data_IF_041111129303
#
_entry.id   IF_041111129303
#
_cell.length_a   1.000
_cell.length_b   1.000
_cell.length_c   1.000
_cell.angle_alpha   90.00
_cell.angle_beta   90.00
_cell.angle_gamma   90.00
#
_symmetry.space_group_name_H-M   'P 1'
#
loop_
_entity.id
_entity.type
_entity.pdbx_description
1 polymer ?
#
# COMPACT_ATOMS: atom_id res chain seq x y z
N UNK A 1 -0.80 15.53 15.68
CA UNK A 1 -0.95 16.29 14.18
C UNK A 1 -0.84 17.70 13.83
N UNK A 2 -1.83 18.40 14.37
CA UNK A 2 -2.28 20.10 14.62
C UNK A 2 -0.67 20.95 14.50
N UNK A 3 0.22 20.75 15.96
CA UNK A 3 1.47 21.46 15.96
C UNK A 3 2.28 21.52 15.13
N UNK A 4 2.72 20.36 14.50
CA UNK A 4 3.57 20.14 12.83
C UNK A 4 2.49 20.80 11.72
N UNK A 5 1.49 20.72 11.82
CA UNK A 5 0.93 21.29 10.32
C UNK A 5 0.55 22.79 10.76
N UNK A 6 0.64 23.54 12.19
CA UNK A 6 0.18 24.62 12.08
C UNK A 6 2.05 25.29 11.86
N UNK A 7 2.77 24.30 11.92
CA UNK A 7 4.47 25.03 12.20
C UNK A 7 4.51 25.07 10.56
N UNK A 8 4.36 23.94 9.55
CA UNK A 8 4.68 23.74 8.62
C UNK A 8 3.78 25.14 7.65
N UNK A 9 2.66 25.09 8.15
CA UNK A 9 1.66 26.61 7.22
C UNK A 9 2.13 27.75 7.60
N UNK A 10 2.39 27.49 8.80
CA UNK A 10 2.75 29.28 9.33
C UNK A 10 4.86 29.74 8.29
N UNK A 11 5.56 28.56 8.20
CA UNK A 11 6.95 28.35 7.55
C UNK A 11 6.39 28.79 6.00
N UNK A 12 5.67 28.06 5.33
CA UNK A 12 5.49 28.54 4.17
C UNK A 12 4.72 29.71 3.81
N UNK A 13 4.02 30.49 4.52
CA UNK A 13 3.54 31.45 4.30
C UNK A 13 4.42 32.45 4.75
N UNK A 14 5.54 32.36 5.68
CA UNK A 14 6.49 33.62 5.70
C UNK A 14 7.45 33.86 4.86
N UNK A 15 7.60 32.43 4.47
CA UNK A 15 8.60 31.99 3.13
C UNK A 15 8.20 32.97 2.05
N UNK A 16 6.34 32.62 1.31
CA UNK A 16 6.02 32.91 0.51
C UNK A 16 5.69 34.80 0.66
N UNK A 17 5.65 35.10 1.93
CA UNK A 17 5.36 36.36 2.02
C UNK A 17 7.19 37.75 1.90
N UNK A 18 8.40 36.60 2.16
CA UNK A 18 9.70 37.03 2.13
C UNK A 18 9.91 36.85 0.50
N UNK A 19 9.55 36.09 -0.35
CA UNK A 19 10.17 35.88 -1.95
C UNK A 19 8.67 37.08 -2.63
N UNK A 20 7.78 37.13 -2.12
CA UNK A 20 7.06 38.52 -2.41
C UNK A 20 7.67 39.55 -2.42
N UNK A 21 7.79 40.21 -1.35
CA UNK A 21 8.80 41.39 -1.41
C UNK A 21 10.32 41.37 -1.57
N UNK A 22 11.34 40.20 -1.61
CA UNK A 22 12.45 40.52 -2.95
C UNK A 22 11.96 40.69 -4.10
N UNK A 23 11.04 39.95 -5.10
CA UNK A 23 10.34 40.05 -6.15
C UNK A 23 10.08 41.65 -6.52
N UNK A 24 8.99 42.38 -5.55
CA UNK A 24 8.68 43.51 -5.87
C UNK A 24 10.51 44.69 -5.51
N UNK A 25 11.38 43.99 -4.48
CA UNK A 25 12.11 45.06 -4.32
C UNK A 25 13.11 45.11 -5.94
N UNK A 26 13.21 43.61 -6.46
CA UNK A 26 14.07 43.67 -7.75
C UNK A 26 13.25 44.51 -8.61
N UNK A 27 12.00 44.30 -8.66
CA UNK A 27 11.38 44.79 -9.64
C UNK A 27 11.38 46.23 -9.64
N UNK A 28 11.39 46.96 -8.88
CA UNK A 28 11.64 48.10 -8.32
C UNK A 28 12.58 49.02 -8.35
N UNK A 29 14.28 48.06 -8.44
CA UNK A 29 15.27 48.18 -8.72
C UNK A 29 16.33 48.10 -10.43
N UNK A 30 14.78 47.49 -10.51
CA UNK A 30 15.32 47.53 -12.40
C UNK A 30 15.14 48.72 -12.98
N UNK A 31 13.51 48.74 -12.26
CA UNK A 31 12.97 49.71 -13.20
C UNK A 31 13.58 51.49 -12.75
N UNK A 32 14.00 51.68 -11.54
CA UNK A 32 15.20 52.57 -11.63
C UNK A 32 16.18 52.74 -12.62
N UNK A 33 17.00 51.61 -12.17
CA UNK A 33 18.08 51.58 -13.51
C UNK A 33 17.41 52.03 -15.11
N UNK A 34 16.58 51.37 -15.40
CA UNK A 34 16.13 51.79 -16.73
C UNK A 34 15.75 53.60 -16.22
N UNK A 35 14.95 54.04 -15.88
CA UNK A 35 14.68 55.16 -15.67
C UNK A 35 16.03 56.16 -15.62
N UNK A 36 17.14 55.70 -14.81
CA UNK A 36 18.19 56.23 -14.82
C UNK A 36 18.86 56.60 -16.15
N UNK A 37 19.23 55.27 -16.94
CA UNK A 37 19.16 54.91 -18.23
C UNK A 37 18.95 56.05 -19.08
N UNK A 38 17.28 56.49 -18.98
CA UNK A 38 16.55 56.99 -20.14
C UNK A 38 16.85 58.87 -19.60
N UNK A 39 16.78 59.18 -18.58
CA UNK A 39 17.02 60.52 -18.28
C UNK A 39 18.27 61.24 -19.07
N UNK A 40 19.55 60.82 -19.44
CA UNK A 40 20.53 61.68 -20.45
C UNK A 40 20.10 61.86 -21.68
N UNK A 41 19.09 60.63 -21.86
CA UNK A 41 18.00 61.08 -23.50
C UNK A 41 17.33 61.63 -23.42
N UNK A 42 16.68 62.28 -22.60
CA UNK A 42 15.36 63.17 -22.15
C UNK A 42 16.16 64.24 -21.90
N UNK A 43 17.17 64.57 -21.33
CA UNK A 43 17.74 65.78 -21.34
C UNK A 43 18.13 66.39 -22.44
N UNK A 44 18.82 65.87 -23.22
CA UNK A 44 19.73 65.65 -24.40
C UNK A 44 18.42 66.32 -25.53
N UNK A 45 17.09 65.54 -25.91
CA UNK A 45 16.23 65.91 -26.55
C UNK A 45 15.24 66.95 -26.13
N UNK A 46 15.13 67.13 -24.70
CA UNK A 46 14.53 68.92 -24.18
C UNK A 46 15.52 69.62 -24.15
N UNK A 47 16.96 69.61 -24.65
CA UNK A 47 17.39 70.75 -25.02
C UNK A 47 17.43 70.55 -26.63
N UNK A 48 17.30 69.85 -27.74
CA UNK A 48 17.80 70.22 -28.94
C UNK A 48 16.30 71.26 -29.30
N UNK A 49 15.49 70.86 -28.65
CA UNK A 49 13.80 71.33 -28.79
C UNK A 49 14.16 72.81 -28.60
N UNK A 50 14.83 73.15 -27.88
CA UNK A 50 15.51 74.50 -27.38
C UNK A 50 16.26 75.02 -28.07
N UNK A 51 17.26 74.60 -28.29
CA UNK A 51 18.81 75.35 -29.21
C UNK A 51 18.76 74.83 -30.45
N UNK A 52 18.12 74.31 -30.95
CA UNK A 52 18.26 73.47 -32.19
C UNK A 52 19.13 72.32 -32.15
N UNK A 53 20.34 72.61 -31.25
CA UNK A 53 21.46 71.86 -31.71
C UNK A 53 21.64 70.79 -30.52
N UNK A 54 22.68 69.70 -31.04
CA UNK A 54 22.89 68.56 -30.00
C UNK A 54 24.07 69.23 -29.13
N UNK A 55 23.57 69.42 -27.75
CA UNK A 55 24.89 69.41 -26.94
C UNK A 55 26.08 68.25 -26.75
N UNK A 56 27.19 68.83 -27.19
CA UNK A 56 28.29 67.11 -26.57
C UNK A 56 28.99 67.33 -25.91
N UNK A 57 28.13 67.30 -24.49
CA UNK A 57 28.51 67.02 -23.02
C UNK A 57 29.84 65.74 -22.87
N UNK A 58 29.90 65.36 -23.95
CA UNK A 58 31.18 63.99 -23.45
C UNK A 58 31.66 63.79 -24.89
N UNK A 59 32.94 64.14 -24.55
CA UNK A 59 33.98 63.67 -25.90
C UNK A 59 34.30 62.21 -25.84
N UNK A 60 34.62 62.02 -27.16
CA UNK A 60 34.60 60.36 -27.90
C UNK A 60 35.02 59.36 -26.89
N UNK A 61 36.43 60.11 -26.25
CA UNK A 61 37.52 59.85 -25.49
C UNK A 61 36.72 59.48 -24.05
N UNK A 62 36.32 60.72 -23.25
CA UNK A 62 35.34 60.24 -22.14
C UNK A 62 34.74 59.25 -22.17
N UNK A 63 33.73 58.89 -23.58
CA UNK A 63 33.19 57.98 -23.70
C UNK A 63 33.56 56.67 -23.81
N UNK A 64 34.77 56.59 -24.27
CA UNK A 64 35.66 55.50 -24.38
C UNK A 64 36.15 54.64 -23.27
N UNK A 65 36.87 56.09 -22.47
CA UNK A 65 36.99 55.12 -20.94
C UNK A 65 35.87 54.92 -19.92
N UNK A 66 34.71 55.30 -19.91
CA UNK A 66 33.90 54.88 -19.52
C UNK A 66 32.74 53.91 -20.21
N UNK A 67 33.00 53.79 -20.93
CA UNK A 67 33.13 52.42 -22.20
C UNK A 67 33.86 51.16 -21.41
N UNK A 68 35.23 51.46 -21.44
CA UNK A 68 36.40 50.40 -21.17
C UNK A 68 35.60 50.11 -19.48
N UNK A 69 35.93 50.61 -18.82
CA UNK A 69 35.42 50.22 -17.56
C UNK A 69 33.90 49.69 -17.54
N UNK A 70 32.72 49.85 -18.10
CA UNK A 70 31.93 49.31 -18.07
C UNK A 70 32.46 48.03 -18.35
N UNK A 71 32.80 47.79 -19.68
CA UNK A 71 32.95 46.58 -19.94
C UNK A 71 34.33 45.30 -19.12
N UNK A 72 35.09 46.23 -18.52
CA UNK A 72 35.80 45.62 -17.25
C UNK A 72 34.57 45.13 -16.32
N UNK A 73 33.76 45.89 -15.72
CA UNK A 73 33.36 46.13 -14.81
C UNK A 73 31.85 43.93 -15.17
N UNK A 74 31.43 44.80 -16.27
CA UNK A 74 30.64 43.62 -17.02
C UNK A 74 31.52 42.36 -17.57
N UNK A 75 32.66 41.92 -17.82
CA UNK A 75 33.79 41.33 -18.05
C UNK A 75 34.05 40.42 -16.68
N UNK A 76 34.23 41.04 -15.66
CA UNK A 76 34.18 40.75 -14.54
C UNK A 76 33.13 39.79 -13.95
N UNK A 77 32.16 41.03 -13.70
CA UNK A 77 30.87 40.58 -12.85
C UNK A 77 29.95 39.51 -13.65
N UNK A 78 30.27 39.33 -14.92
CA UNK A 78 28.86 38.50 -15.77
C UNK A 78 29.82 36.80 -15.23
N UNK A 79 30.89 36.35 -15.51
CA UNK A 79 31.80 35.35 -14.61
C UNK A 79 31.23 34.70 -13.56
N UNK A 80 31.80 36.05 -12.76
CA UNK A 80 31.22 35.73 -11.40
C UNK A 80 29.60 35.48 -10.73
N UNK A 81 28.82 36.20 -11.61
CA UNK A 81 27.00 36.12 -11.56
C UNK A 81 27.10 34.75 -12.01
N UNK A 82 27.81 34.37 -13.33
CA UNK A 82 27.03 33.08 -13.98
C UNK A 82 27.54 32.22 -12.82
N UNK A 83 28.94 31.89 -12.40
CA UNK A 83 29.46 31.14 -11.49
C UNK A 83 28.42 30.88 -10.41
N UNK A 84 27.58 31.91 -9.92
CA UNK A 84 26.82 32.05 -8.25
C UNK A 84 25.26 31.16 -8.98
N UNK A 85 24.85 31.49 -10.32
CA UNK A 85 23.89 31.30 -10.62
C UNK A 85 24.24 29.16 -10.60
N UNK A 86 24.86 29.29 -11.13
CA UNK A 86 25.46 27.67 -11.88
C UNK A 86 25.04 26.87 -10.37
N UNK A 87 26.25 27.88 -9.48
CA UNK A 87 26.00 26.56 -7.66
C UNK A 87 24.24 26.93 -7.47
N UNK A 88 23.83 28.12 -7.34
CA UNK A 88 22.64 28.18 -6.59
C UNK A 88 21.34 27.37 -7.75
N UNK A 89 21.64 26.72 -9.19
CA UNK A 89 21.58 25.75 -9.86
C UNK A 89 21.46 24.26 -9.36
N UNK A 90 22.87 24.02 -8.69
CA UNK A 90 22.89 22.84 -8.48
C UNK A 90 22.51 23.13 -6.98
N UNK A 91 22.83 23.42 -6.55
CA UNK A 91 22.07 22.87 -4.68
C UNK A 91 20.66 23.16 -5.02
N UNK A 92 19.91 23.72 -5.84
CA UNK A 92 18.50 23.56 -6.02
C UNK A 92 18.12 22.21 -6.84
N UNK A 93 19.06 21.56 -7.48
CA UNK A 93 18.92 20.15 -7.73
C UNK A 93 19.26 18.82 -6.86
N UNK A 94 20.21 19.37 -6.06
CA UNK A 94 20.70 18.12 -5.21
C UNK A 94 18.98 18.19 -3.68
N UNK A 95 19.03 19.69 -3.42
CA UNK A 95 17.70 19.51 -2.53
C UNK A 95 16.60 18.87 -3.24
N UNK A 96 15.88 18.93 -4.70
CA UNK A 96 15.27 18.84 -5.19
C UNK A 96 15.11 17.10 -5.49
N UNK A 97 16.37 16.51 -5.30
CA UNK A 97 16.68 15.00 -5.33
C UNK A 97 16.81 14.67 -4.20
N UNK A 98 16.75 15.10 -3.18
CA UNK A 98 16.09 14.77 -1.43
C UNK A 98 15.08 15.16 -1.43
N UNK A 99 14.31 15.99 -1.56
CA UNK A 99 13.40 15.86 -1.21
C UNK A 99 12.00 14.99 -2.34
N UNK A 100 12.73 14.45 -3.35
CA UNK A 100 11.89 13.11 -4.30
C UNK A 100 12.41 12.08 -3.40
N UNK A 101 13.84 11.63 -3.09
CA UNK A 101 13.85 10.90 -2.31
C UNK A 101 13.15 10.21 -1.23
N UNK A 102 12.84 11.60 -0.30
CA UNK A 102 11.69 11.19 1.09
C UNK A 102 10.48 11.43 0.53
N UNK A 103 10.38 12.14 -0.61
CA UNK A 103 9.14 11.59 -0.93
C UNK A 103 8.65 10.28 -1.18
N UNK A 104 9.47 9.63 -1.62
CA UNK A 104 9.52 8.39 -2.37
C UNK A 104 9.03 7.08 -1.47
N UNK A 105 10.09 7.39 0.02
CA UNK A 105 9.85 6.67 1.03
C UNK A 105 8.62 7.17 1.76
N UNK A 106 8.49 7.99 1.55
CA UNK A 106 6.89 8.09 2.40
C UNK A 106 5.36 7.63 1.56
N UNK A 107 5.57 8.06 0.31
CA UNK A 107 5.03 7.20 -0.96
C UNK A 107 4.31 5.93 -0.51
N UNK A 108 5.98 5.42 0.04
CA UNK A 108 6.52 3.59 -0.33
C UNK A 108 5.65 2.76 1.14
N UNK A 109 5.75 3.93 1.91
CA UNK A 109 5.14 3.97 3.53
C UNK A 109 3.23 3.48 3.51
N UNK A 110 2.87 4.72 2.64
CA UNK A 110 1.91 4.94 2.27
C UNK A 110 1.44 3.72 1.83
N UNK A 111 1.89 3.35 0.78
CA UNK A 111 1.51 2.18 -0.28
C UNK A 111 1.44 0.68 0.52
N UNK A 112 2.41 0.80 1.14
CA UNK A 112 2.69 -0.74 2.15
C UNK A 112 1.00 -0.60 3.06
N UNK A 113 1.20 1.08 3.93
CA UNK A 113 -0.22 0.56 4.82
C UNK A 113 -1.31 0.50 3.81
N UNK A 114 -1.76 0.69 3.03
CA UNK A 114 -2.96 0.48 2.06
C UNK A 114 -3.21 -0.59 1.37
N UNK A 115 -1.93 -1.34 1.04
CA UNK A 115 -1.87 -2.41 0.75
C UNK A 115 -2.81 -2.95 1.99
N UNK A 116 -2.12 -3.13 3.23
CA UNK A 116 -2.21 -4.25 4.31
C UNK A 116 -3.57 -3.78 4.58
N UNK A 117 -4.24 -2.22 4.94
CA UNK A 117 -5.56 -1.71 5.29
C UNK A 117 -6.71 -2.61 4.16
N UNK A 118 -6.46 -2.92 2.56
CA UNK A 118 -7.03 -3.23 2.19
C UNK A 118 -7.58 -5.21 1.96
N UNK A 119 -6.19 -5.84 2.41
CA UNK A 119 -6.34 -6.90 3.08
C UNK A 119 -7.16 -7.07 3.82
N UNK A 120 -6.64 -6.42 5.19
CA UNK A 120 -7.61 -6.56 6.29
C UNK A 120 -9.16 -6.25 6.05
N UNK A 121 -9.53 -5.02 5.70
CA UNK A 121 -10.72 -4.82 5.41
C UNK A 121 -11.50 -5.89 4.46
N UNK A 122 -10.51 -6.99 3.22
CA UNK A 122 -11.23 -7.66 2.42
C UNK A 122 -11.38 -9.46 3.41
N UNK A 123 -10.45 -9.56 4.42
CA UNK A 123 -10.29 -10.43 5.27
C UNK A 123 -11.51 -10.20 5.86
N UNK A 124 -11.44 -9.18 6.35
CA UNK A 124 -13.27 -8.90 7.98
C UNK A 124 -14.70 -8.99 7.04
N UNK A 125 -14.47 -9.23 5.94
CA UNK A 125 -15.55 -9.00 4.73
C UNK A 125 -15.97 -10.25 4.38
N UNK A 126 -14.61 -11.13 4.22
CA UNK A 126 -14.83 -12.84 4.25
C UNK A 126 -14.91 -13.53 5.71
N UNK A 127 -15.10 -12.94 6.95
CA UNK A 127 -15.34 -13.35 8.05
C UNK A 127 -16.84 -13.59 8.20
N UNK A 128 -17.16 -12.16 8.04
CA UNK A 128 -18.87 -11.95 7.75
C UNK A 128 -19.07 -12.20 6.58
N UNK A 129 -18.88 -13.23 6.15
CA UNK A 129 -19.27 -14.13 5.01
C UNK A 129 -19.58 -15.13 5.15
N UNK A 130 -18.27 -15.61 6.21
CA UNK A 130 -18.16 -17.12 6.61
C UNK A 130 -19.40 -17.13 8.03
N UNK A 131 -19.84 -15.86 8.90
CA UNK A 131 -21.09 -16.25 9.82
C UNK A 131 -22.09 -16.30 9.08
N UNK A 132 -22.54 -15.04 7.48
CA UNK A 132 -23.64 -15.27 7.02
C UNK A 132 -23.76 -16.26 6.69
N UNK A 133 -23.14 -17.11 5.79
CA UNK A 133 -23.34 -18.50 5.21
C UNK A 133 -23.10 -19.47 6.13
N UNK A 134 -22.72 -19.29 7.47
CA UNK A 134 -23.09 -20.44 8.62
C UNK A 134 -24.92 -20.54 8.79
N UNK A 135 -25.21 -18.90 9.20
CA UNK A 135 -26.70 -19.17 9.66
C UNK A 135 -27.49 -18.97 8.64
N UNK A 136 -27.29 -19.16 7.02
CA UNK A 136 -27.91 -19.74 5.97
C UNK A 136 -28.01 -20.82 5.44
N UNK A 137 -27.16 -22.00 6.60
CA UNK A 137 -26.79 -23.45 5.96
C UNK A 137 -28.59 -23.82 6.64
N UNK A 138 -29.16 -24.64 6.49
CA UNK A 138 -30.71 -25.09 6.48
C UNK A 138 -30.83 -26.55 5.96
N UNK A 139 -31.12 -27.23 7.13
CA UNK A 139 -31.25 -28.92 6.97
C UNK A 139 -32.30 -29.04 7.85
N UNK A 140 -33.99 -30.31 7.24
CA UNK A 140 -34.37 -30.97 7.97
C UNK A 140 -35.15 -29.29 9.11
N UNK A 141 -35.48 -28.79 8.73
CA UNK A 141 -35.83 -27.41 10.06
C UNK A 141 -34.91 -26.94 10.72
N UNK A 142 -33.98 -27.22 10.71
CA UNK A 142 -32.80 -26.72 11.86
C UNK A 142 -32.18 -25.50 10.94
N UNK A 143 -31.28 -24.69 11.18
CA UNK A 143 -30.67 -24.09 10.60
C UNK A 143 -29.21 -23.61 11.58
N UNK A 144 -28.24 -22.77 10.52
CA UNK A 144 -27.17 -22.90 11.57
C UNK A 144 -26.25 -23.53 12.21
N UNK A 145 -25.42 -23.28 12.86
CA UNK A 145 -24.49 -24.31 13.86
C UNK A 145 -25.06 -25.59 13.63
N UNK A 146 -26.52 -25.63 14.23
CA UNK A 146 -27.22 -27.34 14.77
C UNK A 146 -26.74 -28.06 13.58
N UNK A 147 -27.21 -27.54 11.85
CA UNK A 147 -27.13 -28.26 10.75
C UNK A 147 -25.61 -29.04 10.82
N UNK A 148 -24.57 -28.20 10.74
CA UNK A 148 -23.01 -28.40 11.18
C UNK A 148 -22.70 -29.32 12.22
N UNK A 149 -23.04 -29.22 13.59
CA UNK A 149 -22.67 -30.15 14.50
C UNK A 149 -23.72 -31.62 14.56
N UNK A 150 -24.64 -31.50 14.18
CA UNK A 150 -25.54 -33.06 13.07
C UNK A 150 -24.23 -33.94 12.45
N UNK A 151 -24.43 -32.45 11.16
CA UNK A 151 -23.52 -33.36 10.11
C UNK A 151 -21.96 -33.69 11.25
N UNK A 152 -21.61 -33.75 11.95
CA UNK A 152 -20.06 -33.58 12.51
C UNK A 152 -20.49 -35.38 13.79
N UNK A 153 -21.79 -35.10 13.88
CA UNK A 153 -22.38 -36.02 14.76
C UNK A 153 -22.77 -37.87 13.72
N UNK A 154 -22.77 -37.25 12.77
CA UNK A 154 -23.36 -38.06 11.76
C UNK A 154 -22.25 -38.68 11.25
N UNK A 155 -21.42 -38.19 10.85
CA UNK A 155 -20.28 -38.57 10.50
C UNK A 155 -19.12 -39.59 11.72
N UNK A 156 -19.23 -38.75 12.90
CA UNK A 156 -18.64 -39.51 14.06
C UNK A 156 -19.72 -40.93 14.25
N UNK A 157 -20.74 -41.01 14.10
CA UNK A 157 -21.26 -42.04 13.89
C UNK A 157 -21.34 -43.04 12.94
N UNK A 158 -20.77 -43.19 11.65
CA UNK A 158 -20.24 -43.46 10.67
C UNK A 158 -19.21 -44.10 10.75
N UNK A 159 -18.37 -44.42 11.81
CA UNK A 159 -16.74 -44.93 12.32
C UNK A 159 -16.79 -45.67 13.48
N UNK A 160 -18.04 -45.15 14.40
CA UNK A 160 -18.25 -45.77 15.85
C UNK A 160 -18.89 -47.09 15.93
N UNK A 161 -17.88 -48.25 15.51
CA UNK A 161 -18.00 -49.71 15.70
C UNK A 161 -17.14 -50.29 14.68
N UNK A 162 -15.99 -49.93 14.02
CA UNK A 162 -15.37 -50.63 13.68
C UNK A 162 -13.72 -50.20 14.28
N UNK A 163 -13.71 -51.62 14.89
CA UNK A 163 -12.00 -51.48 15.48
C UNK A 163 -11.48 -52.02 14.17
N UNK A 164 -9.75 -51.32 14.05
CA UNK A 164 -8.98 -51.21 13.22
C UNK A 164 -9.36 -50.86 11.87
N UNK A 165 -10.38 -50.03 11.81
CA UNK A 165 -10.68 -49.06 10.86
C UNK A 165 -9.94 -47.67 10.85
N UNK A 166 -8.96 -47.59 9.73
CA UNK A 166 -7.71 -46.16 10.06
C UNK A 166 -8.63 -45.25 9.50
N UNK A 167 -8.72 -43.99 9.92
CA UNK A 167 -9.03 -42.60 9.17
C UNK A 167 -8.29 -42.56 8.06
N UNK A 168 -8.85 -41.99 7.06
CA UNK A 168 -9.99 -42.27 6.29
C UNK A 168 -10.09 -42.92 5.38
N UNK A 169 -11.12 -43.55 5.49
CA UNK A 169 -11.26 -44.71 3.72
C UNK A 169 -12.10 -43.84 2.73
N UNK A 170 -11.44 -43.54 1.98
CA UNK A 170 -12.10 -42.70 0.81
C UNK A 170 -13.66 -43.25 0.30
N UNK A 171 -13.74 -43.94 -0.26
CA UNK A 171 -14.93 -44.70 -0.37
C UNK A 171 -16.21 -44.70 0.97
N UNK A 172 -15.83 -44.79 2.15
CA UNK A 172 -17.15 -43.86 2.95
C UNK A 172 -17.12 -42.22 3.33
N UNK A 173 -16.14 -41.83 2.25
CA UNK A 173 -16.26 -40.40 2.83
C UNK A 173 -17.65 -40.14 1.26
N UNK A 174 -17.29 -40.58 0.49
CA UNK A 174 -18.40 -40.77 -0.42
C UNK A 174 -20.11 -40.73 -0.20
N UNK A 175 -20.32 -42.09 0.77
CA UNK A 175 -21.66 -41.82 1.44
C UNK A 175 -21.93 -41.13 2.45
N UNK A 176 -20.72 -40.35 3.44
CA UNK A 176 -21.70 -39.76 4.49
C UNK A 176 -21.31 -38.47 3.90
N UNK A 177 -20.74 -37.95 2.37
CA UNK A 177 -21.01 -36.74 1.85
C UNK A 177 -22.76 -36.57 1.14
N UNK A 178 -23.19 -37.94 0.53
CA UNK A 178 -24.63 -37.98 0.61
C UNK A 178 -25.50 -38.30 1.51
N UNK A 179 -25.71 -38.59 2.71
CA UNK A 179 -26.15 -38.49 4.17
C UNK A 179 -25.62 -37.20 4.38
N UNK A 180 -25.39 -36.32 4.57
CA UNK A 180 -24.40 -35.31 5.42
C UNK A 180 -24.99 -33.79 4.63
N UNK A 181 -24.51 -34.12 3.54
CA UNK A 181 -24.54 -32.82 2.80
C UNK A 181 -25.37 -32.64 1.28
N UNK A 182 -25.67 -33.91 0.60
CA UNK A 182 -26.95 -33.57 -0.03
C UNK A 182 -28.35 -33.05 0.81
N UNK A 183 -28.62 -32.09 0.22
CA UNK A 183 -30.19 -31.39 0.16
C UNK A 183 -29.36 -29.89 1.31
N UNK A 184 -28.75 -29.93 1.83
CA UNK A 184 -28.27 -28.51 2.16
C UNK A 184 -27.47 -27.68 1.78
N UNK A 185 -27.31 -26.41 1.60
CA UNK A 185 -26.83 -25.20 1.43
C UNK A 185 -25.35 -25.25 1.90
N UNK A 186 -24.64 -26.09 3.44
CA UNK A 186 -23.75 -26.22 3.85
C UNK A 186 -22.25 -25.44 2.78
N UNK A 187 -22.28 -26.03 1.80
CA UNK A 187 -21.47 -25.81 0.40
C UNK A 187 -20.73 -24.24 0.12
N UNK A 188 -22.12 -22.96 0.53
CA UNK A 188 -21.23 -21.95 0.54
C UNK A 188 -20.81 -21.59 1.66
N UNK A 189 -20.86 -22.21 3.22
CA UNK A 189 -20.63 -21.79 4.11
C UNK A 189 -18.87 -22.58 4.24
N UNK A 190 -18.72 -23.34 3.36
CA UNK A 190 -17.25 -24.07 3.04
C UNK A 190 -16.63 -23.50 1.99
N UNK A 191 -17.96 -23.12 1.37
CA UNK A 191 -16.55 -22.07 0.42
C UNK A 191 -15.68 -20.42 0.80
N UNK A 192 -17.16 -20.03 1.60
CA UNK A 192 -16.69 -18.74 2.13
C UNK A 192 -15.57 -19.27 3.02
N UNK A 193 -15.37 -20.23 4.13
CA UNK A 193 -13.79 -20.26 4.47
C UNK A 193 -12.92 -20.62 4.02
N UNK A 194 -13.17 -21.25 2.58
CA UNK A 194 -12.33 -21.74 1.62
C UNK A 194 -11.95 -20.19 1.03
N UNK A 195 -12.59 -19.14 0.76
CA UNK A 195 -12.00 -17.72 0.07
C UNK A 195 -11.38 -17.27 1.55
N UNK A 196 -11.64 -16.95 2.82
CA UNK A 196 -10.92 -16.57 3.66
C UNK A 196 -9.80 -17.30 4.11
N UNK A 197 -9.54 -18.64 4.03
CA UNK A 197 -8.06 -19.19 4.12
C UNK A 197 -7.35 -18.99 3.15
N UNK A 198 -7.79 -19.23 1.70
CA UNK A 198 -6.80 -18.19 0.63
C UNK A 198 -6.55 -16.89 0.82
N UNK A 199 -7.36 -16.20 1.27
CA UNK A 199 -6.70 -14.98 1.43
C UNK A 199 -5.71 -14.69 2.54
N UNK A 200 -5.78 -15.49 3.48
CA UNK A 200 -5.18 -15.35 4.81
C UNK A 200 -3.79 -15.96 4.20
N UNK A 201 -3.90 -16.97 3.63
CA UNK A 201 -2.65 -17.58 3.18
C UNK A 201 -1.86 -16.88 2.49
N UNK A 202 -2.72 -16.19 1.36
CA UNK A 202 -2.09 -14.80 0.68
C UNK A 202 -1.60 -13.83 1.40
N UNK A 203 -1.98 -13.47 2.18
CA UNK A 203 -1.54 -12.30 3.01
C UNK A 203 -0.43 -12.57 3.57
N UNK A 204 -0.04 -13.59 4.85
CA UNK A 204 1.39 -14.50 5.21
C UNK A 204 2.25 -14.72 4.12
N UNK A 205 2.13 -14.42 3.29
CA UNK A 205 3.27 -14.59 2.52
C UNK A 205 3.76 -13.27 1.46
N UNK A 206 3.07 -12.53 1.58
CA UNK A 206 3.27 -11.25 0.62
C UNK A 206 3.27 -10.36 1.76
N UNK A 207 3.32 -10.33 3.23
CA UNK A 207 3.44 -9.05 4.40
C UNK A 207 4.85 -9.27 4.44
N UNK A 208 5.52 -7.81 4.68
CA UNK A 208 7.10 -7.83 4.92
C UNK A 208 7.78 -8.33 6.59
N UNK A 209 6.75 -8.09 7.33
CA UNK A 209 7.06 -7.83 8.68
C UNK A 209 6.86 -9.70 9.05
N UNK A 210 7.81 -9.75 9.89
CA UNK A 210 8.24 -11.08 10.76
C UNK A 210 7.37 -11.55 11.67
N UNK A 211 6.91 -10.33 12.05
CA UNK A 211 5.83 -11.16 13.14
C UNK A 211 4.25 -10.67 12.82
N UNK A 212 3.91 -10.87 11.83
CA UNK A 212 2.59 -10.94 11.03
C UNK A 212 2.60 -12.69 10.92
N UNK A 213 3.67 -13.52 10.91
CA UNK A 213 3.73 -14.63 10.29
C UNK A 213 2.22 -15.55 10.86
N UNK A 214 1.68 -15.98 9.72
CA UNK A 214 0.51 -16.79 10.15
C UNK A 214 -0.86 -15.77 10.88
N UNK A 215 -0.64 -15.16 10.99
CA UNK A 215 -2.11 -13.67 12.06
C UNK A 215 -3.21 -14.11 11.22
N UNK A 216 -3.39 -14.08 9.87
CA UNK A 216 -4.60 -13.86 9.46
C UNK A 216 -5.49 -15.64 9.28
N UNK A 217 -4.13 -16.58 9.61
CA UNK A 217 -4.47 -17.83 9.29
C UNK A 217 -4.83 -18.16 10.84
N UNK A 218 -4.32 -17.43 11.70
CA UNK A 218 -4.58 -18.04 13.33
C UNK A 218 -5.66 -16.93 13.61
N UNK A 219 -6.24 -15.82 13.24
CA UNK A 219 -7.82 -15.52 13.76
C UNK A 219 -8.52 -16.14 12.71
N UNK A 220 -8.12 -16.63 11.92
CA UNK A 220 -9.66 -17.27 10.86
C UNK A 220 -9.76 -18.85 11.79
N UNK A 221 -8.69 -19.28 12.38
CA UNK A 221 -9.18 -20.45 12.79
C UNK A 221 -9.48 -20.35 14.34
N UNK A 222 -9.33 -19.04 14.95
CA UNK A 222 -9.98 -18.57 16.39
C UNK A 222 -11.48 -18.72 16.43
N UNK A 223 -12.14 -18.31 15.00
CA UNK A 223 -13.47 -17.75 14.39
C UNK A 223 -14.37 -19.11 14.44
N UNK A 224 -13.02 -20.20 14.06
CA UNK A 224 -13.48 -21.97 13.45
C UNK A 224 -13.30 -22.69 15.08
N UNK A 225 -14.78 -23.66 15.45
CA UNK A 225 -14.84 -24.78 16.17
C UNK A 225 -13.80 -25.95 15.74
N UNK A 226 -13.54 -26.51 16.88
CA UNK A 226 -12.97 -27.76 16.28
C UNK A 226 -14.32 -28.56 15.27
N UNK A 227 -15.64 -28.92 15.51
CA UNK A 227 -16.41 -29.26 14.87
C UNK A 227 -16.51 -28.74 12.92
N UNK A 228 -16.27 -27.38 13.01
CA UNK A 228 -16.08 -26.64 11.77
C UNK A 228 -15.02 -27.02 11.19
N UNK A 229 -13.61 -26.70 11.90
CA UNK A 229 -12.12 -27.23 11.57
C UNK A 229 -12.43 -29.17 10.92
N UNK A 230 -12.76 -30.02 11.27
CA UNK A 230 -12.96 -31.18 10.86
C UNK A 230 -14.06 -31.15 9.43
N UNK A 231 -15.13 -30.62 9.76
CA UNK A 231 -16.11 -30.67 8.51
C UNK A 231 -15.41 -29.97 7.26
N UNK A 232 -14.98 -28.87 7.37
CA UNK A 232 -14.05 -28.49 6.18
C UNK A 232 -12.86 -29.56 6.04
N UNK A 233 -12.31 -29.47 7.32
CA UNK A 233 -10.79 -30.59 6.56
C UNK A 233 -11.51 -31.55 5.56
N UNK A 234 -12.98 -32.61 6.08
CA UNK A 234 -13.49 -33.63 4.91
C UNK A 234 -14.22 -32.36 3.63
N UNK A 235 -15.09 -31.69 4.20
CA UNK A 235 -15.03 -31.14 2.48
C UNK A 235 -13.98 -30.98 1.54
N UNK A 236 -12.88 -30.18 2.20
CA UNK A 236 -11.96 -30.03 1.52
C UNK A 236 -11.45 -31.57 0.53
N UNK A 237 -10.94 -32.45 1.38
CA UNK A 237 -10.77 -34.00 0.70
C UNK A 237 -11.93 -34.21 0.02
N UNK A 238 -13.13 -34.50 -0.02
CA UNK A 238 -14.44 -34.78 -1.26
C UNK A 238 -14.17 -33.64 -1.97
N UNK A 239 -13.82 -32.80 -2.43
CA UNK A 239 -13.52 -31.76 -2.97
C UNK A 239 -12.47 -32.00 -3.69
N UNK A 240 -11.25 -32.79 -3.53
CA UNK A 240 -9.96 -32.73 -4.58
C UNK A 240 -9.72 -32.66 -5.70
N UNK A 241 -10.85 -32.72 -6.99
CA UNK A 241 -10.83 -32.18 -7.82
C UNK A 241 -10.48 -30.75 -8.07
N UNK A 242 -10.74 -30.28 -7.28
CA UNK A 242 -10.70 -28.76 -7.30
C UNK A 242 -9.25 -28.30 -7.23
N UNK A 243 -8.36 -27.72 -7.77
CA UNK A 243 -7.12 -27.49 -8.00
C UNK A 243 -6.70 -26.52 -6.71
N UNK A 244 -7.39 -25.72 -6.74
CA UNK A 244 -7.20 -24.53 -5.91
C UNK A 244 -7.34 -24.96 -4.45
N UNK A 245 -8.89 -25.84 -4.10
CA UNK A 245 -8.63 -26.25 -2.84
C UNK A 245 -7.85 -27.52 -2.37
N UNK A 246 -7.36 -27.92 -3.31
CA UNK A 246 -6.40 -29.14 -3.19
C UNK A 246 -5.27 -28.46 -2.79
N UNK A 247 -4.58 -27.34 -3.06
CA UNK A 247 -3.60 -26.58 -2.44
C UNK A 247 -3.46 -26.49 -1.06
N UNK A 248 -4.75 -25.87 -0.40
CA UNK A 248 -4.94 -25.71 0.71
C UNK A 248 -5.04 -26.62 2.25
N UNK A 249 -5.36 -28.32 1.56
CA UNK A 249 -4.67 -29.36 2.22
C UNK A 249 -3.85 -29.56 3.42
N UNK A 250 -2.98 -29.36 2.62
CA UNK A 250 -1.23 -29.64 3.31
C UNK A 250 -1.00 -28.18 4.24
N UNK A 251 -1.37 -26.94 4.28
CA UNK A 251 -1.15 -26.02 4.72
C UNK A 251 -2.67 -26.12 6.04
N UNK A 252 -3.91 -26.40 5.33
CA UNK A 252 -4.96 -26.96 6.65
C UNK A 252 -3.99 -27.79 7.71
N UNK A 253 -3.27 -28.78 7.48
CA UNK A 253 -3.00 -29.68 8.37
C UNK A 253 -1.89 -29.36 8.75
N UNK A 254 -1.08 -28.56 8.69
CA UNK A 254 -0.29 -28.25 9.31
C UNK A 254 -0.18 -27.27 10.34
N UNK A 255 -1.47 -26.30 9.74
CA UNK A 255 -1.71 -24.70 10.81
C UNK A 255 -2.03 -25.17 11.88
N UNK A 256 -3.74 -25.93 11.24
CA UNK A 256 -4.77 -25.97 12.35
C UNK A 256 -5.22 -27.69 13.10
N UNK A 257 -4.56 -28.36 12.22
CA UNK A 257 -4.86 -29.98 12.35
C UNK A 257 -3.59 -30.25 13.47
N UNK A 258 -2.46 -29.46 13.18
CA UNK A 258 -0.76 -29.92 14.18
C UNK A 258 -0.91 -31.47 13.98
N UNK A 259 -0.65 -31.72 12.90
CA UNK A 259 -0.68 -33.41 12.32
C UNK A 259 1.29 -33.52 11.73
N UNK A 260 1.99 -33.82 12.20
CA UNK A 260 3.21 -34.29 12.04
C UNK A 260 2.87 -34.80 10.54
N UNK A 261 4.09 -34.43 9.79
CA UNK A 261 4.57 -34.76 8.19
C UNK A 261 4.87 -35.87 7.36
N UNK A 262 4.69 -37.00 8.70
CA UNK A 262 5.31 -38.52 8.34
C UNK A 262 4.25 -39.31 7.56
N UNK A 263 2.75 -39.07 7.91
CA UNK A 263 1.98 -39.95 6.94
C UNK A 263 1.28 -38.96 5.32
N UNK A 264 2.45 -38.29 4.86
CA UNK A 264 2.19 -37.63 3.77
C UNK A 264 2.34 -38.35 2.38
N UNK A 265 1.19 -38.94 1.99
CA UNK A 265 1.43 -38.49 0.62
C UNK A 265 0.98 -39.57 -0.68
N UNK A 266 0.25 -41.04 -0.06
CA UNK A 266 -0.58 -41.87 -0.98
C UNK A 266 -2.11 -42.13 -1.03
N UNK A 267 -2.64 -42.33 -1.74
CA UNK A 267 -4.08 -41.93 -1.28
C UNK A 267 -4.66 -43.71 -0.87
N UNK A 268 -3.80 -44.14 -0.32
CA UNK A 268 -3.84 -45.38 0.58
C UNK A 268 -3.63 -45.14 2.12
N UNK A 269 -2.90 -44.34 2.85
CA UNK A 269 -2.07 -43.97 3.99
C UNK A 269 -2.91 -43.24 5.19
N UNK A 270 -3.80 -43.97 5.87
CA UNK A 270 -3.79 -44.22 6.97
C UNK A 270 -2.90 -43.28 7.92
N UNK A 271 -3.84 -42.48 8.57
CA UNK A 271 -3.28 -41.34 9.06
C UNK A 271 -3.39 -41.35 10.64
N UNK A 272 -2.57 -40.80 11.66
CA UNK A 272 -2.03 -41.48 13.13
C UNK A 272 -2.80 -40.42 13.70
N UNK A 273 -4.04 -41.09 14.91
CA UNK A 273 -4.36 -39.97 15.86
C UNK A 273 -4.51 -40.26 17.06
N UNK A 274 -3.85 -39.28 17.50
CA UNK A 274 -4.19 -38.81 19.16
C UNK A 274 -5.32 -38.26 18.87
N UNK A 275 -6.49 -39.43 19.87
CA UNK A 275 -7.57 -37.78 20.29
C UNK A 275 -7.13 -37.51 21.56
N UNK A 276 -6.97 -36.47 21.94
CA UNK A 276 -7.50 -35.97 23.20
C UNK A 276 -8.37 -36.43 23.56
N UNK A 277 -7.91 -37.40 25.04
CA UNK A 277 -9.46 -37.60 25.90
C UNK A 277 -9.75 -36.99 26.61
#
# INVERSE_FOLDING_TARGET
MDNWFKKATKDEESTNFFLVRLFWVAGIAFALVVFLALIPHILRWCFYLFTGEIPSFVTTEKLGEIGAFGDFIGGVLNPILTFISFMALIITIILQQRELSDARKEFQRTANALEKENIENTFFKLLDRVDTALNNVTKNQKNGRVVIDNAVDIFKKSFNGQKGVQWPHVGKLKEAREETYANNNSFNYFSAISSAAQLAIQADNTLPSPIEKNFYTELLKDQLTPEDIWSFYYFLRCNKSDEELKTLIPKFRVIWLKMDHTTLLESSDKEPFHIYE
#
